data_IF_686699586336
#
_entry.id   IF_686699586336
#
_cell.length_a   1.000
_cell.length_b   1.000
_cell.length_c   1.000
_cell.angle_alpha   90.00
_cell.angle_beta   90.00
_cell.angle_gamma   90.00
#
_symmetry.space_group_name_H-M   'P 1'
#
loop_
_entity.id
_entity.type
_entity.pdbx_description
1 polymer ?
#
# COMPACT_ATOMS: atom_id res chain seq x y z
N UNK A 1 72.11 -16.80 26.68
CA UNK A 1 71.29 -16.98 26.94
C UNK A 1 69.95 -16.26 27.25
N UNK A 2 70.11 -14.97 27.09
CA UNK A 2 68.79 -13.41 27.40
C UNK A 2 67.65 -14.00 26.09
N UNK A 3 68.00 -14.52 25.07
CA UNK A 3 66.72 -14.82 24.13
C UNK A 3 65.75 -15.87 24.15
N UNK A 4 66.41 -16.72 24.66
CA UNK A 4 65.40 -17.60 24.78
C UNK A 4 63.95 -17.79 25.76
N UNK A 5 64.74 -16.30 26.69
CA UNK A 5 63.80 -16.20 28.12
C UNK A 5 62.69 -15.42 27.40
N UNK A 6 62.56 -14.59 26.05
CA UNK A 6 62.02 -13.56 26.04
C UNK A 6 60.71 -13.68 25.33
N UNK A 7 61.19 -15.22 24.42
CA UNK A 7 59.97 -15.94 24.03
C UNK A 7 59.21 -16.64 24.52
N UNK A 8 59.87 -17.44 25.89
CA UNK A 8 58.85 -18.16 26.46
C UNK A 8 57.97 -16.94 27.48
N UNK A 9 58.27 -16.38 27.45
CA UNK A 9 57.39 -15.13 28.76
C UNK A 9 56.38 -14.54 27.42
N UNK A 10 56.93 -14.10 26.38
CA UNK A 10 55.84 -13.96 25.20
C UNK A 10 54.86 -14.99 25.03
N UNK A 11 55.23 -16.38 24.84
CA UNK A 11 54.20 -17.53 24.17
C UNK A 11 53.47 -17.80 25.86
N UNK A 12 54.38 -17.69 26.97
CA UNK A 12 53.13 -17.79 28.09
C UNK A 12 52.08 -16.63 28.26
N UNK A 13 52.60 -15.24 28.02
CA UNK A 13 51.52 -14.12 28.12
C UNK A 13 50.45 -14.44 27.35
N UNK A 14 50.52 -14.88 25.96
CA UNK A 14 50.07 -15.07 24.76
C UNK A 14 48.99 -16.65 25.12
N UNK A 15 49.57 -17.60 25.50
CA UNK A 15 48.61 -18.92 25.99
C UNK A 15 47.40 -18.34 27.43
N UNK A 16 48.28 -17.21 28.14
CA UNK A 16 47.38 -16.90 29.34
C UNK A 16 46.39 -16.02 28.82
N UNK A 17 46.52 -15.40 27.99
CA UNK A 17 45.23 -14.47 27.15
C UNK A 17 44.64 -15.34 26.36
N UNK A 18 44.73 -16.13 25.48
CA UNK A 18 44.46 -17.14 24.90
C UNK A 18 43.34 -18.21 25.80
N UNK A 19 43.81 -18.52 26.86
CA UNK A 19 42.88 -19.01 27.57
C UNK A 19 42.32 -18.55 28.90
N UNK A 20 42.42 -17.05 29.35
CA UNK A 20 41.60 -16.17 29.29
C UNK A 20 40.49 -15.90 28.44
N UNK A 21 40.40 -15.75 27.26
CA UNK A 21 39.94 -15.54 26.28
C UNK A 21 38.91 -17.10 26.32
N UNK A 22 39.69 -18.19 25.82
CA UNK A 22 38.62 -18.72 25.78
C UNK A 22 37.53 -19.58 27.36
N UNK A 23 38.11 -19.29 27.94
CA UNK A 23 37.31 -19.21 29.58
C UNK A 23 36.40 -18.06 29.66
N UNK A 24 36.47 -17.17 29.22
CA UNK A 24 35.20 -15.97 28.94
C UNK A 24 34.75 -16.06 28.00
N UNK A 25 34.79 -16.87 26.46
CA UNK A 25 34.16 -17.44 25.93
C UNK A 25 32.67 -18.70 26.39
N UNK A 26 33.37 -19.30 27.38
CA UNK A 26 32.69 -20.64 27.66
C UNK A 26 31.83 -19.94 28.95
N UNK A 27 31.88 -18.42 29.42
CA UNK A 27 30.88 -18.68 30.91
C UNK A 27 29.61 -17.76 30.39
N UNK A 28 30.28 -16.87 29.17
CA UNK A 28 28.92 -16.32 27.96
C UNK A 28 28.45 -17.45 27.48
N UNK A 29 28.29 -18.54 27.38
CA UNK A 29 27.90 -19.58 26.98
C UNK A 29 26.81 -20.30 28.12
N UNK A 30 26.90 -19.84 29.09
CA UNK A 30 26.51 -20.93 30.22
C UNK A 30 25.57 -20.01 31.19
N UNK A 31 25.42 -18.76 30.91
CA UNK A 31 24.84 -17.67 31.28
C UNK A 31 23.80 -17.27 30.51
N UNK A 32 23.04 -17.63 29.76
CA UNK A 32 22.39 -17.23 28.80
C UNK A 32 21.79 -18.32 27.72
N UNK A 33 20.72 -19.28 28.74
CA UNK A 33 20.49 -20.71 28.22
C UNK A 33 20.22 -20.87 27.39
N UNK A 34 20.02 -21.91 26.19
CA UNK A 34 19.20 -22.72 25.20
C UNK A 34 19.01 -22.66 24.31
N UNK A 35 19.43 -23.02 22.67
CA UNK A 35 20.23 -24.23 23.11
C UNK A 35 20.20 -24.98 21.34
N UNK A 36 20.70 -25.25 20.57
CA UNK A 36 21.23 -26.33 19.86
C UNK A 36 19.54 -27.22 19.03
N UNK A 37 19.86 -27.31 17.90
CA UNK A 37 20.79 -27.71 17.19
C UNK A 37 20.10 -27.91 15.60
N UNK A 38 20.68 -28.92 14.48
CA UNK A 38 20.79 -28.06 13.14
C UNK A 38 20.33 -28.99 11.95
N UNK A 39 20.34 -28.66 10.99
CA UNK A 39 20.97 -29.18 9.73
C UNK A 39 19.63 -30.25 8.63
N UNK A 40 19.46 -29.60 7.65
CA UNK A 40 19.00 -30.80 6.65
C UNK A 40 18.91 -29.72 5.47
N UNK A 41 19.58 -30.05 4.44
CA UNK A 41 19.78 -29.43 2.91
C UNK A 41 18.89 -29.99 1.63
N UNK A 42 18.16 -29.39 0.91
CA UNK A 42 17.87 -29.72 -0.80
C UNK A 42 16.57 -30.82 -0.26
N UNK A 43 15.79 -30.58 -0.82
CA UNK A 43 15.46 -30.81 -2.72
C UNK A 43 14.09 -30.18 -2.76
N UNK A 44 13.45 -29.31 -3.75
CA UNK A 44 12.26 -29.16 -4.83
C UNK A 44 12.42 -30.58 -5.43
N UNK A 45 11.22 -30.93 -6.36
CA UNK A 45 10.07 -30.35 -6.46
C UNK A 45 9.44 -31.98 -6.12
N UNK A 46 8.12 -32.04 -5.78
CA UNK A 46 7.06 -33.69 -6.92
C UNK A 46 5.82 -33.08 -6.87
N UNK A 47 5.29 -32.70 -8.01
CA UNK A 47 4.35 -33.10 -8.82
C UNK A 47 3.61 -34.57 -8.97
N UNK A 48 2.45 -34.99 -8.84
CA UNK A 48 2.21 -35.96 -9.46
C UNK A 48 1.74 -37.04 -8.99
N UNK A 49 0.76 -38.17 -8.45
CA UNK A 49 0.55 -39.25 -9.04
C UNK A 49 -0.99 -39.40 -8.38
N UNK A 50 -2.17 -39.45 -9.07
CA UNK A 50 -2.56 -40.32 -9.70
C UNK A 50 -3.65 -41.75 -8.99
N UNK A 51 -5.04 -41.50 -9.31
CA UNK A 51 -5.41 -42.87 -9.08
C UNK A 51 -5.26 -44.06 -8.15
N UNK A 52 -6.58 -44.98 -7.81
CA UNK A 52 -7.19 -45.65 -8.70
C UNK A 52 -8.41 -45.71 -8.74
N UNK A 53 -9.40 -46.15 -10.04
CA UNK A 53 -10.73 -46.04 -10.10
C UNK A 53 -10.97 -47.47 -9.61
N UNK A 54 -12.61 -47.40 -9.18
CA UNK A 54 -13.06 -48.38 -10.10
C UNK A 54 -15.12 -48.61 -9.25
N UNK A 55 -15.42 -48.06 -10.48
CA UNK A 55 -16.80 -49.31 -10.65
C UNK A 55 -18.01 -49.42 -9.72
N UNK A 56 -19.02 -48.52 -10.27
CA UNK A 56 -20.20 -48.95 -11.03
C UNK A 56 -21.06 -49.87 -10.62
N UNK A 57 -22.09 -49.75 -10.35
CA UNK A 57 -23.27 -50.30 -10.42
C UNK A 57 -24.86 -49.55 -10.62
N UNK A 58 -25.10 -49.62 -12.25
CA UNK A 58 -26.62 -48.81 -12.85
C UNK A 58 -27.73 -50.11 -12.01
N UNK A 59 -29.03 -49.62 -11.99
CA UNK A 59 -29.63 -49.29 -12.11
C UNK A 59 -30.83 -48.93 -11.57
N UNK A 60 -32.11 -48.80 -12.09
CA UNK A 60 -32.64 -47.76 -13.11
C UNK A 60 -33.30 -46.62 -13.71
N UNK A 61 -33.48 -45.58 -14.45
CA UNK A 61 -33.80 -44.54 -14.42
C UNK A 61 -35.77 -44.69 -14.38
N UNK A 62 -36.26 -43.85 -14.26
CA UNK A 62 -37.93 -43.58 -14.30
C UNK A 62 -38.15 -42.14 -15.03
N UNK A 63 -38.72 -41.82 -16.43
CA UNK A 63 -39.02 -40.92 -17.45
C UNK A 63 -40.38 -40.28 -16.51
N UNK A 64 -39.83 -38.88 -16.13
CA UNK A 64 -40.73 -38.15 -15.84
C UNK A 64 -41.12 -36.95 -17.00
N UNK A 65 -42.09 -36.86 -18.09
CA UNK A 65 -41.92 -36.00 -18.74
C UNK A 65 -42.15 -34.62 -18.45
N UNK A 66 -41.54 -33.82 -19.02
CA UNK A 66 -41.57 -32.07 -19.14
C UNK A 66 -43.66 -31.60 -19.35
N UNK A 67 -44.27 -31.38 -18.79
CA UNK A 67 -45.36 -30.67 -18.91
C UNK A 67 -44.83 -29.22 -18.77
N UNK A 68 -45.04 -28.66 -20.08
CA UNK A 68 -44.74 -26.71 -20.47
C UNK A 68 -46.09 -26.25 -19.90
N UNK A 69 -45.92 -25.11 -18.67
CA UNK A 69 -46.72 -24.54 -18.15
C UNK A 69 -46.33 -22.73 -18.49
N UNK A 70 -47.04 -22.18 -19.24
CA UNK A 70 -47.20 -20.76 -19.88
C UNK A 70 -46.42 -19.71 -18.92
N UNK A 71 -45.64 -19.30 -20.05
CA UNK A 71 -44.80 -18.10 -19.88
C UNK A 71 -45.62 -17.11 -19.21
N UNK A 72 -45.22 -16.63 -17.88
CA UNK A 72 -45.25 -15.94 -17.32
C UNK A 72 -44.93 -14.48 -17.80
N UNK A 73 -45.20 -13.24 -18.26
CA UNK A 73 -45.30 -12.19 -18.17
C UNK A 73 -43.97 -11.41 -17.08
N UNK A 74 -43.36 -11.17 -17.40
CA UNK A 74 -41.73 -10.75 -16.73
C UNK A 74 -42.30 -9.26 -16.31
N UNK A 75 -43.27 -8.80 -15.68
CA UNK A 75 -43.26 -7.48 -15.11
C UNK A 75 -41.94 -7.21 -14.71
N UNK A 76 -41.31 -6.14 -15.26
CA UNK A 76 -39.93 -5.45 -14.97
C UNK A 76 -40.05 -4.78 -13.33
N UNK A 77 -39.01 -5.18 -12.54
CA UNK A 77 -38.92 -5.00 -11.69
C UNK A 77 -38.89 -3.38 -11.17
N UNK A 78 -39.72 -2.96 -10.11
CA UNK A 78 -39.92 -1.64 -9.53
C UNK A 78 -38.81 -0.93 -9.06
N UNK A 79 -38.28 -0.06 -9.25
CA UNK A 79 -37.52 0.52 -8.84
C UNK A 79 -37.32 0.96 -7.56
N UNK A 80 -37.25 -0.47 -6.93
CA UNK A 80 -36.31 -0.52 -5.18
C UNK A 80 -36.12 0.62 -4.70
N UNK A 81 -36.48 1.72 -4.15
CA UNK A 81 -34.96 2.64 -4.00
C UNK A 81 -34.30 2.06 -2.84
N UNK A 82 -32.84 2.38 -3.32
CA UNK A 82 -32.10 0.97 -2.40
C UNK A 82 -31.72 1.96 -1.43
N UNK A 83 -31.65 1.18 0.06
CA UNK A 83 -31.67 1.03 1.35
C UNK A 83 -30.45 2.39 1.35
N UNK A 84 -30.68 2.96 2.42
CA UNK A 84 -29.76 4.17 2.43
C UNK A 84 -29.61 5.37 1.07
N UNK A 85 -30.69 5.23 0.13
CA UNK A 85 -30.49 6.21 -0.38
C UNK A 85 -31.05 8.05 0.03
N UNK A 86 -31.74 8.18 1.17
CA UNK A 86 -32.02 9.03 2.16
C UNK A 86 -30.90 9.01 3.01
N UNK A 87 -29.48 8.85 3.29
CA UNK A 87 -28.80 8.62 4.03
C UNK A 87 -27.33 9.53 3.68
N UNK A 88 -27.85 9.45 2.50
CA UNK A 88 -26.44 9.99 1.81
C UNK A 88 -27.31 11.69 1.59
N UNK A 89 -26.47 12.45 2.06
CA UNK A 89 -26.50 14.23 1.79
C UNK A 89 -26.72 14.37 0.32
N UNK A 90 -26.33 15.52 -0.06
CA UNK A 90 -26.17 16.35 -1.49
C UNK A 90 -25.02 15.98 -1.76
N UNK A 91 -24.18 15.52 -2.82
CA UNK A 91 -22.73 14.88 -3.39
C UNK A 91 -22.21 15.65 -3.59
N UNK A 92 -20.82 16.38 -2.94
CA UNK A 92 -20.31 17.70 -3.37
C UNK A 92 -18.29 16.56 -2.85
N UNK A 93 -18.05 17.73 -4.16
CA UNK A 93 -16.46 17.41 -3.85
C UNK A 93 -15.78 18.42 -4.35
N UNK A 94 -14.32 18.25 -4.07
CA UNK A 94 -13.36 19.68 -4.84
C UNK A 94 -13.45 19.93 -6.10
N UNK A 95 -13.02 21.12 -6.78
CA UNK A 95 -13.31 20.95 -8.45
C UNK A 95 -11.56 20.79 -8.64
N UNK A 96 -11.03 20.25 -9.40
CA UNK A 96 -9.83 20.36 -9.90
C UNK A 96 -9.72 21.35 -10.93
N UNK A 97 -9.02 22.51 -11.25
CA UNK A 97 -8.46 23.51 -11.97
C UNK A 97 -7.59 23.16 -13.15
N UNK A 98 -7.58 22.98 -14.17
CA UNK A 98 -6.85 22.67 -15.52
C UNK A 98 -6.38 23.41 -16.40
N UNK A 99 -7.71 24.62 -15.94
CA UNK A 99 -7.09 26.12 -16.66
C UNK A 99 -5.97 26.72 -15.86
N UNK A 100 -4.45 27.10 -16.61
CA UNK A 100 -3.72 27.29 -16.31
C UNK A 100 -3.79 28.90 -16.19
N UNK A 101 -4.44 29.39 -16.84
CA UNK A 101 -4.77 30.97 -16.83
C UNK A 101 -5.49 31.16 -15.07
N UNK A 102 -5.95 30.18 -14.44
CA UNK A 102 -6.85 30.01 -13.19
C UNK A 102 -5.54 30.09 -11.93
N UNK A 103 -4.18 29.32 -12.65
CA UNK A 103 -3.23 29.11 -10.99
C UNK A 103 -3.48 29.96 -10.15
N UNK A 104 -2.81 29.46 -8.76
CA UNK A 104 -2.16 30.54 -7.98
C UNK A 104 -0.95 30.87 -8.82
N UNK A 105 -0.31 32.24 -8.27
CA UNK A 105 0.69 32.91 -9.05
C UNK A 105 1.64 33.29 -7.25
N UNK A 106 0.86 33.00 -6.12
CA UNK A 106 2.19 33.01 -5.03
C UNK A 106 1.21 32.17 -3.87
N UNK A 107 2.47 31.35 -3.26
CA UNK A 107 2.21 30.51 -2.49
C UNK A 107 2.77 29.87 -1.22
N UNK A 108 1.79 29.66 0.33
CA UNK A 108 2.30 29.53 1.65
C UNK A 108 2.32 28.05 1.74
N UNK A 109 3.58 28.00 2.36
CA UNK A 109 3.30 26.29 3.35
C UNK A 109 2.75 26.26 4.95
N UNK A 110 2.83 25.24 5.48
CA UNK A 110 2.62 25.15 6.75
C UNK A 110 3.86 25.80 7.40
N UNK A 111 3.26 26.55 8.84
CA UNK A 111 4.51 27.01 9.66
C UNK A 111 5.42 26.23 10.31
N UNK A 112 4.99 24.77 10.20
CA UNK A 112 5.99 23.60 10.70
C UNK A 112 7.11 23.68 9.07
N UNK A 113 6.79 23.77 8.36
CA UNK A 113 7.97 23.66 6.83
C UNK A 113 8.45 24.67 7.01
N UNK A 114 7.84 26.29 7.35
CA UNK A 114 9.03 27.33 7.29
C UNK A 114 9.97 27.20 7.74
N UNK A 115 9.64 26.79 9.29
CA UNK A 115 10.74 26.51 10.69
C UNK A 115 11.85 25.30 9.92
N UNK A 116 11.46 24.61 9.17
CA UNK A 116 12.46 23.56 8.51
C UNK A 116 13.12 24.18 7.85
N UNK A 117 12.88 25.15 6.97
CA UNK A 117 13.31 25.62 5.33
C UNK A 117 14.43 26.82 6.69
N UNK A 118 13.82 27.37 7.05
CA UNK A 118 14.49 28.59 8.39
C UNK A 118 15.98 27.83 8.79
N UNK A 119 15.67 26.08 9.59
CA UNK A 119 16.28 25.80 9.87
C UNK A 119 17.36 24.79 8.97
N UNK A 120 17.64 25.29 7.55
CA UNK A 120 17.78 24.92 6.76
C UNK A 120 17.73 22.97 6.50
N UNK A 121 17.41 22.37 6.92
CA UNK A 121 16.66 20.84 7.62
C UNK A 121 16.11 20.78 6.07
N UNK A 122 15.35 21.64 5.29
CA UNK A 122 14.35 21.81 4.15
C UNK A 122 14.55 22.61 2.68
N UNK A 123 14.67 22.61 1.91
CA UNK A 123 14.65 23.49 0.66
C UNK A 123 13.78 24.44 0.81
N UNK A 124 13.96 26.01 -0.08
CA UNK A 124 12.72 26.60 0.29
C UNK A 124 11.61 26.30 -0.78
N UNK A 125 10.30 26.48 -0.04
CA UNK A 125 9.07 26.25 -0.79
C UNK A 125 9.32 26.56 -2.53
N UNK A 126 9.28 27.25 -3.19
CA UNK A 126 9.82 27.38 -4.48
C UNK A 126 10.87 26.17 -5.23
N UNK A 127 11.79 25.67 -4.67
CA UNK A 127 12.86 24.31 -4.55
C UNK A 127 11.58 23.56 -5.32
N UNK A 128 10.66 23.01 -4.11
CA UNK A 128 10.24 21.75 -4.17
C UNK A 128 8.95 22.10 -5.13
N UNK A 129 8.24 22.93 -5.13
CA UNK A 129 7.23 23.21 -5.84
C UNK A 129 7.67 22.77 -7.71
N UNK A 130 6.16 21.75 -8.34
CA UNK A 130 6.80 21.46 -9.13
C UNK A 130 6.24 22.91 -10.62
N UNK A 131 7.23 22.90 -12.29
CA UNK A 131 6.84 24.27 -12.47
C UNK A 131 5.61 24.16 -12.79
N UNK A 132 5.19 25.52 -13.19
CA UNK A 132 3.64 26.00 -13.17
C UNK A 132 2.52 24.93 -14.16
N UNK A 133 3.06 24.60 -15.06
CA UNK A 133 2.27 23.29 -16.12
C UNK A 133 1.93 22.33 -15.45
N UNK A 134 2.78 22.09 -14.33
CA UNK A 134 2.72 21.02 -13.64
C UNK A 134 1.79 20.44 -12.43
N UNK A 135 1.17 21.88 -11.55
CA UNK A 135 0.92 22.11 -10.30
C UNK A 135 -0.79 21.51 -10.26
N UNK A 136 -0.91 20.61 -9.87
CA UNK A 136 -2.22 20.05 -9.37
C UNK A 136 -3.10 21.20 -8.53
N UNK A 137 -3.70 22.17 -9.08
CA UNK A 137 -4.93 22.80 -8.55
C UNK A 137 -5.85 22.38 -7.42
N UNK A 138 -6.32 22.46 -6.30
CA UNK A 138 -7.37 22.03 -6.17
C UNK A 138 -8.51 22.97 -5.86
N UNK A 139 -9.69 23.68 -6.45
CA UNK A 139 -10.95 24.47 -5.17
C UNK A 139 -11.45 23.68 -4.36
N UNK A 140 -11.30 24.19 -3.06
CA UNK A 140 -12.00 23.57 -1.55
C UNK A 140 -13.50 23.82 -2.30
N UNK A 141 -13.99 22.98 -1.56
CA UNK A 141 -15.50 22.85 -1.03
C UNK A 141 -16.77 23.91 -0.88
N UNK A 142 -15.84 24.22 0.03
CA UNK A 142 -16.87 25.84 1.15
C UNK A 142 -15.87 26.78 0.94
N UNK A 143 -14.44 26.18 1.56
CA UNK A 143 -13.50 27.87 1.59
C UNK A 143 -12.22 27.36 1.62
N UNK A 144 -11.29 28.31 1.28
CA UNK A 144 -9.88 28.04 1.75
C UNK A 144 -9.80 27.89 3.16
N UNK A 145 -8.65 26.32 3.02
CA UNK A 145 -7.97 26.17 4.04
C UNK A 145 -7.34 26.66 5.07
N UNK A 146 -7.04 26.70 6.79
CA UNK A 146 -5.78 26.98 7.19
C UNK A 146 -4.81 26.00 7.83
N UNK A 147 -3.87 25.95 7.50
CA UNK A 147 -2.76 24.80 7.80
C UNK A 147 -2.86 24.79 9.75
N UNK A 148 -2.67 23.28 9.34
CA UNK A 148 -2.09 23.12 11.39
C UNK A 148 -3.57 22.16 11.44
N UNK A 149 -3.49 22.12 12.96
CA UNK A 149 -4.49 21.15 13.21
C UNK A 149 -4.31 19.69 13.54
N UNK A 150 -4.45 18.80 14.42
CA UNK A 150 -4.43 17.46 14.28
C UNK A 150 -5.64 15.90 14.34
N UNK A 151 -5.65 15.89 12.78
CA UNK A 151 -7.03 14.43 11.98
C UNK A 151 -7.09 13.58 13.15
N UNK A 152 -7.93 13.47 14.62
CA UNK A 152 -8.24 12.30 15.17
C UNK A 152 -9.13 11.53 14.67
N UNK A 153 -8.71 10.52 14.58
CA UNK A 153 -9.90 9.35 13.48
C UNK A 153 -9.92 8.10 14.56
N UNK A 154 -10.98 7.36 14.33
CA UNK A 154 -11.33 6.11 15.30
C UNK A 154 -10.64 4.98 14.17
N UNK A 155 -9.46 4.00 14.95
CA UNK A 155 -9.33 2.82 14.61
C UNK A 155 -10.01 1.66 15.07
N UNK A 156 -10.27 0.74 14.07
CA UNK A 156 -10.92 -0.46 15.00
C UNK A 156 -10.42 -1.86 14.80
N UNK A 157 -8.78 -1.14 14.75
CA UNK A 157 -7.66 -2.35 15.01
C UNK A 157 -7.10 -3.04 14.01
N UNK A 158 -6.58 -4.16 13.95
CA UNK A 158 -5.70 -4.37 12.93
C UNK A 158 -6.01 -4.85 11.69
N UNK A 159 -7.45 -5.16 11.48
CA UNK A 159 -8.03 -5.44 10.63
C UNK A 159 -8.81 -4.67 9.93
N UNK A 160 -8.70 -3.35 10.27
CA UNK A 160 -9.19 -2.28 9.83
C UNK A 160 -8.07 -1.59 8.90
N UNK A 161 -7.12 -1.96 8.08
CA UNK A 161 -6.63 -1.45 7.13
C UNK A 161 -6.83 -0.55 5.95
N UNK A 162 -8.10 -0.76 5.28
CA UNK A 162 -8.46 0.20 4.56
C UNK A 162 -8.85 1.65 5.36
N UNK A 163 -8.98 1.57 6.62
CA UNK A 163 -9.58 3.01 7.24
C UNK A 163 -8.11 3.73 7.03
N UNK A 164 -6.44 3.33 7.43
CA UNK A 164 -5.49 4.38 6.28
C UNK A 164 -5.45 3.83 5.28
N UNK A 165 -6.05 3.17 4.37
CA UNK A 165 -5.68 3.41 2.78
C UNK A 165 -6.29 4.61 2.24
N UNK A 166 -7.52 4.60 3.02
CA UNK A 166 -8.87 5.67 2.51
C UNK A 166 -8.31 7.31 2.52
N UNK A 167 -7.39 7.42 3.73
CA UNK A 167 -6.72 8.90 3.85
C UNK A 167 -5.05 8.88 3.24
N UNK A 168 -4.33 7.92 2.82
CA UNK A 168 -2.98 7.82 2.18
C UNK A 168 -3.38 7.77 0.89
N UNK A 169 -4.92 7.38 0.15
CA UNK A 169 -5.20 7.19 -1.33
C UNK A 169 -5.06 8.31 -1.86
N UNK A 170 -4.82 9.58 -1.63
CA UNK A 170 -5.39 10.12 -2.23
C UNK A 170 -4.70 10.46 -4.18
N UNK A 171 -3.45 9.70 -4.03
CA UNK A 171 -2.16 10.01 -4.46
C UNK A 171 -2.86 9.00 -5.65
N UNK A 172 -3.81 8.83 -7.05
CA UNK A 172 -4.18 8.23 -8.17
C UNK A 172 -3.57 8.84 -9.40
N UNK A 173 -3.61 8.02 -10.62
CA UNK A 173 -2.81 8.49 -11.56
C UNK A 173 -4.16 9.53 -11.95
N UNK A 174 -5.16 9.31 -11.86
CA UNK A 174 -6.71 9.70 -11.78
C UNK A 174 -7.53 9.75 -10.85
N UNK A 175 -8.29 10.61 -10.58
CA UNK A 175 -9.88 10.19 -9.70
C UNK A 175 -10.86 10.98 -10.33
N UNK A 176 -11.73 10.12 -9.29
CA UNK A 176 -13.30 10.58 -9.85
C UNK A 176 -13.71 11.82 -9.53
N UNK A 177 -14.46 12.66 -10.47
CA UNK A 177 -15.24 13.47 -10.07
C UNK A 177 -15.94 13.10 -9.03
N UNK A 178 -16.54 13.64 -8.30
CA UNK A 178 -17.20 13.67 -6.48
C UNK A 178 -18.83 13.80 -7.13
N UNK A 179 -19.07 14.69 -7.88
CA UNK A 179 -20.84 15.02 -8.63
C UNK A 179 -21.00 14.16 -9.80
N UNK A 180 -19.80 14.13 -10.83
CA UNK A 180 -20.08 13.88 -11.78
C UNK A 180 -19.66 12.29 -12.20
N UNK A 181 -19.49 11.49 -11.11
CA UNK A 181 -19.49 10.12 -10.96
C UNK A 181 -20.18 9.60 -12.14
N UNK A 182 -19.28 8.73 -13.55
CA UNK A 182 -17.98 7.89 -12.85
C UNK A 182 -17.37 8.46 -13.88
N UNK A 183 -17.06 10.21 -14.17
CA UNK A 183 -16.51 10.69 -15.28
C UNK A 183 -15.05 11.01 -14.39
N UNK A 184 -13.71 10.86 -14.87
CA UNK A 184 -12.29 10.90 -14.09
C UNK A 184 -12.21 11.88 -14.43
N UNK A 185 -11.09 13.10 -13.36
CA UNK A 185 -10.55 14.14 -13.18
C UNK A 185 -8.85 14.19 -12.94
N UNK A 186 -8.16 14.56 -13.39
CA UNK A 186 -6.45 14.91 -13.38
C UNK A 186 -6.01 14.62 -11.99
N UNK A 187 -5.54 14.06 -11.33
CA UNK A 187 -4.66 13.76 -10.55
C UNK A 187 -2.82 13.61 -10.83
N UNK A 188 -2.22 13.00 -10.47
CA UNK A 188 -0.57 12.34 -10.37
C UNK A 188 -0.52 12.54 -12.02
N UNK A 189 -1.19 11.90 -13.23
CA UNK A 189 -1.83 12.28 -14.53
C UNK A 189 -2.17 13.39 -14.69
N UNK A 190 -2.12 14.48 -14.98
CA UNK A 190 -2.39 15.60 -15.76
C UNK A 190 -3.16 15.18 -17.27
N UNK A 191 -3.06 14.75 -18.19
CA UNK A 191 -3.84 14.41 -18.80
C UNK A 191 -3.70 12.49 -19.28
N UNK A 192 -4.38 12.38 -20.64
CA UNK A 192 -4.76 10.85 -20.76
C UNK A 192 -4.72 11.00 -21.88
N UNK A 193 -4.78 9.62 -22.75
CA UNK A 193 -4.68 8.98 -23.91
C UNK A 193 -5.56 7.88 -24.52
N UNK A 194 -6.39 7.84 -25.21
CA UNK A 194 -6.60 6.51 -25.11
C UNK A 194 -6.68 5.97 -26.39
N UNK A 195 -5.53 5.12 -27.38
CA UNK A 195 -5.87 4.60 -28.44
C UNK A 195 -6.06 3.54 -28.54
N UNK A 196 -5.87 2.66 -30.14
CA UNK A 196 -6.62 1.32 -30.42
C UNK A 196 -7.54 0.84 -30.15
N UNK A 197 -8.87 1.40 -29.64
CA UNK A 197 -9.70 0.76 -28.84
C UNK A 197 -9.86 0.38 -27.56
N UNK A 198 -8.81 1.40 -26.91
CA UNK A 198 -8.47 0.81 -25.77
C UNK A 198 -6.99 -0.19 -24.99
N UNK A 199 -6.28 -0.04 -26.33
CA UNK A 199 -5.19 -1.25 -26.12
C UNK A 199 -3.90 -0.88 -25.93
N UNK A 200 -4.00 0.90 -26.17
CA UNK A 200 -3.09 1.91 -25.26
C UNK A 200 -3.46 3.02 -24.84
N UNK A 201 -3.08 2.94 -23.77
CA UNK A 201 -3.16 4.05 -22.27
C UNK A 201 -1.97 5.17 -22.07
N UNK A 202 -2.06 6.28 -23.02
CA UNK A 202 -0.81 7.33 -22.27
C UNK A 202 -0.85 7.84 -21.61
N UNK A 203 -0.44 8.23 -20.67
CA UNK A 203 -0.75 9.05 -19.41
C UNK A 203 0.81 10.20 -19.12
N UNK A 204 -0.16 11.81 -19.25
CA UNK A 204 1.38 12.36 -19.40
C UNK A 204 1.11 13.18 -17.90
N UNK A 205 2.43 12.47 -17.21
CA UNK A 205 2.37 12.97 -15.81
C UNK A 205 2.72 14.55 -15.19
N UNK A 206 2.52 14.72 -14.43
CA UNK A 206 2.88 16.67 -13.88
C UNK A 206 4.75 15.99 -13.39
#
# INVERSE_FOLDING_TARGET
MLYSQRDTLRSARWMLLLTLLTIFTLVMAACGGGGSEPAAEEAAPAEEAAAPAEEATEAPAEEATAEEAPAAEEAAPAEEEALGSSLIGEIEGPKIITDEANFPAEFAEAPMLTEMVDSGDLPALADRLPVPSDLLVIQPVHEIGQYGGTWRRGFTGPADGQNGHRVAGGDRFVFWDAVNFPEVVPNLAKSWEINDGGKEIILHLR
#
